data_IF_595615819409
#
_entry.id   IF_595615819409
#
_cell.length_a   1.000
_cell.length_b   1.000
_cell.length_c   1.000
_cell.angle_alpha   90.00
_cell.angle_beta   90.00
_cell.angle_gamma   90.00
#
_symmetry.space_group_name_H-M   'P 1'
#
loop_
_entity.id
_entity.type
_entity.pdbx_description
1 polymer ?
#
# COMPACT_ATOMS: atom_id res chain seq x y z
N UNK A 1 2.52 -58.44 -46.33
CA UNK A 1 1.42 -57.43 -45.27
C UNK A 1 2.34 -56.67 -44.32
N UNK A 2 2.62 -55.72 -44.63
CA UNK A 2 3.43 -54.68 -43.39
C UNK A 2 2.43 -54.36 -42.48
N UNK A 3 2.31 -54.44 -41.55
CA UNK A 3 1.53 -53.32 -40.11
C UNK A 3 2.34 -52.42 -40.28
N UNK A 4 1.73 -51.18 -40.50
CA UNK A 4 2.34 -50.17 -40.05
C UNK A 4 1.88 -49.64 -38.86
N UNK A 5 2.29 -49.06 -37.76
CA UNK A 5 1.86 -48.57 -36.25
C UNK A 5 2.06 -47.26 -36.05
N UNK A 6 1.02 -46.54 -36.45
CA UNK A 6 0.95 -45.42 -36.08
C UNK A 6 1.15 -45.06 -34.73
N UNK A 7 2.40 -44.22 -34.14
CA UNK A 7 2.06 -43.57 -32.91
C UNK A 7 1.49 -42.23 -32.45
N UNK A 8 0.77 -42.47 -32.42
CA UNK A 8 -0.08 -41.51 -31.80
C UNK A 8 0.44 -40.86 -30.54
N UNK A 9 1.26 -38.74 -30.64
CA UNK A 9 1.65 -38.94 -29.75
C UNK A 9 0.78 -37.57 -29.55
N UNK A 10 -0.15 -37.91 -27.90
CA UNK A 10 -0.36 -36.95 -27.47
C UNK A 10 0.04 -35.69 -26.86
N UNK A 11 0.45 -34.69 -27.10
CA UNK A 11 0.84 -33.55 -26.70
C UNK A 11 -0.03 -32.65 -25.64
N UNK A 12 -0.13 -33.03 -24.50
CA UNK A 12 -0.59 -32.80 -23.03
C UNK A 12 -0.46 -30.94 -22.90
N UNK A 13 -1.00 -30.18 -23.31
CA UNK A 13 -0.74 -28.48 -23.01
C UNK A 13 -1.59 -28.53 -21.54
N UNK A 14 -0.50 -28.38 -20.66
CA UNK A 14 -0.83 -27.74 -19.72
C UNK A 14 -1.40 -26.18 -19.59
N UNK A 15 -2.17 -25.78 -19.56
CA UNK A 15 -2.43 -24.69 -19.92
C UNK A 15 -2.42 -23.96 -18.38
N UNK A 16 -1.33 -23.26 -18.39
CA UNK A 16 -1.40 -22.37 -16.52
C UNK A 16 -2.19 -21.66 -16.65
N UNK A 17 -3.24 -21.69 -16.03
CA UNK A 17 -4.21 -20.66 -15.95
C UNK A 17 -3.47 -19.70 -14.74
N UNK A 18 -3.12 -18.03 -14.91
CA UNK A 18 -2.21 -17.36 -14.52
C UNK A 18 -3.22 -17.13 -13.12
N UNK A 19 -2.88 -17.56 -12.03
CA UNK A 19 -3.73 -16.92 -11.27
C UNK A 19 -3.11 -15.17 -11.23
N UNK A 20 -4.88 -14.33 -11.32
CA UNK A 20 -4.75 -12.99 -10.62
C UNK A 20 -4.25 -12.73 -9.80
N UNK A 21 -3.23 -12.22 -9.72
CA UNK A 21 -2.64 -11.45 -8.44
C UNK A 21 -3.53 -10.54 -8.12
N UNK A 22 -3.81 -10.48 -6.62
CA UNK A 22 -4.73 -9.45 -5.72
C UNK A 22 -3.84 -9.04 -4.88
N UNK A 23 -4.51 -7.54 -4.81
CA UNK A 23 -3.79 -6.83 -3.69
C UNK A 23 -4.97 -6.83 -2.39
N UNK A 24 -5.63 -7.88 -2.21
CA UNK A 24 -6.61 -8.47 -0.98
C UNK A 24 -5.72 -8.85 -0.05
N UNK A 25 -5.64 -8.59 1.09
CA UNK A 25 -5.19 -9.18 2.69
C UNK A 25 -4.56 -7.91 3.17
N UNK A 26 -3.42 -7.81 3.60
CA UNK A 26 -3.04 -7.37 5.18
C UNK A 26 -1.87 -6.61 4.50
N UNK A 27 -1.07 -5.84 4.40
CA UNK A 27 0.32 -5.14 3.98
C UNK A 27 0.49 -4.71 5.08
N UNK A 28 1.76 -4.12 5.20
CA UNK A 28 2.83 -3.78 6.34
C UNK A 28 3.76 -2.77 5.18
N UNK A 29 4.39 -1.59 5.65
CA UNK A 29 5.14 -0.95 5.52
C UNK A 29 6.52 -2.07 5.41
N UNK A 30 7.19 -1.59 4.35
CA UNK A 30 8.55 -2.96 4.74
C UNK A 30 9.49 -1.62 5.96
N UNK A 31 10.22 -2.56 6.67
CA UNK A 31 11.02 -1.76 8.04
C UNK A 31 12.69 -1.89 7.46
N UNK A 32 12.78 -1.20 5.97
CA UNK A 32 14.20 -1.19 5.33
C UNK A 32 14.13 0.02 5.19
N UNK A 33 15.73 0.47 5.43
CA UNK A 33 16.36 1.85 4.46
C UNK A 33 15.70 2.27 3.25
N UNK A 34 14.83 3.00 2.91
CA UNK A 34 14.31 3.30 1.53
C UNK A 34 12.97 2.90 1.20
N UNK A 35 12.37 2.58 2.25
CA UNK A 35 11.19 1.66 1.79
C UNK A 35 9.91 2.76 1.80
N UNK A 36 10.14 4.04 2.17
CA UNK A 36 9.89 5.40 2.61
C UNK A 36 10.45 6.19 1.79
N UNK A 37 10.11 7.30 0.49
CA UNK A 37 10.84 8.24 0.18
C UNK A 37 9.84 9.43 -0.72
N UNK A 38 10.64 10.35 -0.34
CA UNK A 38 10.20 11.78 -0.87
C UNK A 38 11.13 12.22 -2.08
N UNK A 39 10.02 12.69 -3.27
CA UNK A 39 10.98 13.27 -4.36
C UNK A 39 10.06 14.27 -5.45
N UNK A 40 10.30 14.48 -6.56
CA UNK A 40 10.04 16.09 -7.00
C UNK A 40 9.31 14.97 -8.05
N UNK A 41 9.71 13.76 -8.18
CA UNK A 41 8.78 12.99 -9.59
C UNK A 41 8.60 11.37 -8.87
N UNK A 42 7.63 10.77 -9.20
CA UNK A 42 7.28 9.03 -9.44
C UNK A 42 8.55 8.47 -9.35
N UNK A 43 9.07 7.71 -8.18
CA UNK A 43 10.02 6.76 -7.95
C UNK A 43 11.42 7.94 -7.30
N UNK A 44 11.05 9.13 -7.67
CA UNK A 44 12.44 9.67 -7.46
C UNK A 44 12.57 10.21 -5.68
N UNK A 45 13.35 9.83 -5.22
CA UNK A 45 13.07 9.90 -3.62
C UNK A 45 14.29 10.86 -2.86
N UNK A 46 14.99 12.19 -3.86
CA UNK A 46 16.14 12.79 -3.51
C UNK A 46 15.69 13.53 -2.76
N UNK A 47 14.55 13.84 -2.59
CA UNK A 47 14.35 14.86 -1.02
C UNK A 47 14.72 14.52 0.00
N UNK A 48 14.14 12.94 0.22
CA UNK A 48 14.26 12.20 1.51
C UNK A 48 13.92 10.84 1.60
N UNK A 49 14.79 9.82 1.85
CA UNK A 49 14.37 8.65 2.20
C UNK A 49 14.41 8.29 3.80
N UNK A 50 13.86 7.19 4.13
CA UNK A 50 13.91 6.78 5.16
C UNK A 50 15.61 6.26 5.59
N UNK A 51 16.47 6.02 6.62
CA UNK A 51 17.28 5.52 7.28
C UNK A 51 17.03 4.52 8.05
N UNK A 52 18.12 3.38 7.94
CA UNK A 52 18.22 2.39 9.08
C UNK A 52 17.42 2.84 10.40
N UNK A 53 18.54 4.33 10.74
CA UNK A 53 17.63 5.07 12.13
C UNK A 53 16.10 5.51 11.78
N UNK A 54 16.10 5.97 11.20
CA UNK A 54 14.38 6.37 10.90
C UNK A 54 13.55 4.89 11.15
N UNK A 55 13.81 3.97 10.73
CA UNK A 55 12.96 2.61 11.01
C UNK A 55 13.28 2.18 12.54
N UNK A 56 13.88 2.39 12.88
CA UNK A 56 14.16 2.10 14.68
C UNK A 56 13.32 3.21 15.48
N UNK A 57 13.49 4.60 14.89
CA UNK A 57 12.86 5.76 15.71
C UNK A 57 11.43 5.54 15.51
N UNK A 58 10.91 4.87 14.02
CA UNK A 58 9.71 4.95 13.50
C UNK A 58 8.73 3.58 13.54
N UNK A 59 9.37 2.50 14.88
CA UNK A 59 8.95 1.30 14.44
C UNK A 59 7.54 1.32 14.77
N UNK A 60 6.61 2.41 15.47
CA UNK A 60 5.58 2.22 15.82
C UNK A 60 4.53 2.71 14.52
N UNK A 61 5.34 3.05 12.95
CA UNK A 61 4.83 3.17 11.93
C UNK A 61 4.93 1.90 10.94
N UNK A 62 6.08 1.25 11.17
CA UNK A 62 6.17 0.15 10.53
C UNK A 62 5.66 -1.28 10.72
N UNK A 63 4.80 -1.32 11.80
CA UNK A 63 4.04 -2.39 12.47
C UNK A 63 2.40 -2.16 12.15
N UNK A 64 2.06 -1.09 11.81
CA UNK A 64 1.08 -0.43 10.90
C UNK A 64 0.57 -1.56 10.04
N UNK A 65 -0.82 -1.55 9.66
CA UNK A 65 -1.31 -2.87 8.82
C UNK A 65 -2.50 -1.80 7.81
N UNK A 66 -2.36 -2.16 6.88
CA UNK A 66 -3.17 -1.64 5.77
C UNK A 66 -4.30 -2.66 5.19
N UNK A 67 -5.42 -2.77 5.64
CA UNK A 67 -6.25 -4.25 5.09
C UNK A 67 -7.43 -3.87 4.20
N UNK A 68 -6.96 -4.36 2.78
CA UNK A 68 -7.55 -4.85 1.77
C UNK A 68 -8.59 -6.00 1.69
N UNK A 69 -9.88 -5.57 2.59
CA UNK A 69 -11.05 -6.86 2.72
C UNK A 69 -11.75 -7.21 1.04
N UNK A 70 -11.76 -8.23 0.66
CA UNK A 70 -12.47 -9.39 0.36
C UNK A 70 -13.79 -8.63 -0.82
N UNK A 71 -14.66 -7.68 0.32
CA UNK A 71 -15.76 -7.23 0.19
C UNK A 71 -15.87 -5.60 0.29
N UNK A 72 -14.46 -5.74 -0.13
CA UNK A 72 -14.14 -4.02 -1.04
C UNK A 72 -13.82 -2.83 0.31
N UNK A 73 -14.03 -3.27 1.61
CA UNK A 73 -14.20 -2.15 2.36
C UNK A 73 -12.15 -2.35 2.85
N UNK A 74 -12.07 -1.11 3.36
CA UNK A 74 -10.45 -0.69 3.78
C UNK A 74 -10.41 -0.50 5.28
N UNK A 75 -8.87 -0.48 6.06
CA UNK A 75 -9.20 -0.27 7.19
C UNK A 75 -7.40 0.28 7.75
N UNK A 76 -6.99 0.76 8.18
CA UNK A 76 -5.90 1.42 8.81
C UNK A 76 -6.36 0.28 10.21
N UNK A 77 -5.06 -0.20 10.37
CA UNK A 77 -4.89 -1.09 11.80
C UNK A 77 -3.48 -0.40 12.36
N UNK A 78 -3.83 0.71 13.23
CA UNK A 78 -2.47 1.24 14.18
C UNK A 78 -1.94 0.48 15.40
N UNK A 79 -2.92 -0.71 15.53
CA UNK A 79 -2.49 -0.69 17.52
C UNK A 79 -2.57 0.34 18.31
N UNK A 80 -1.68 -0.07 19.31
CA UNK A 80 -1.54 1.18 20.62
C UNK A 80 -0.92 2.59 19.85
N UNK A 81 -0.45 2.38 19.27
CA UNK A 81 0.50 3.48 18.49
C UNK A 81 0.68 3.35 16.79
N UNK A 82 0.96 4.83 16.85
CA UNK A 82 1.51 5.03 14.72
C UNK A 82 2.24 6.18 15.06
N UNK A 83 2.71 6.31 13.83
CA UNK A 83 4.02 7.85 13.76
C UNK A 83 2.89 9.11 13.76
N UNK A 84 3.07 9.90 14.64
CA UNK A 84 2.32 11.17 14.86
C UNK A 84 3.08 11.88 14.46
N UNK A 85 3.06 13.20 13.15
CA UNK A 85 3.39 14.55 12.87
C UNK A 85 2.87 15.65 13.66
N UNK A 86 3.56 16.45 14.13
CA UNK A 86 3.14 18.09 14.59
C UNK A 86 2.15 18.56 13.76
N UNK A 87 1.97 18.18 12.33
CA UNK A 87 0.39 19.11 11.74
C UNK A 87 -0.32 18.60 12.33
N UNK A 88 -0.66 17.00 12.64
CA UNK A 88 -2.06 16.57 13.32
C UNK A 88 -2.80 17.42 14.14
N UNK A 89 -3.90 17.35 15.11
CA UNK A 89 -4.67 18.46 15.70
C UNK A 89 -4.45 17.58 17.11
N UNK A 90 -3.59 18.34 17.85
CA UNK A 90 -3.04 17.76 19.40
C UNK A 90 -1.95 17.17 19.62
N UNK A 91 -1.08 17.10 18.41
CA UNK A 91 0.43 16.52 18.36
C UNK A 91 1.55 17.91 18.48
N UNK A 92 1.86 17.71 19.70
CA UNK A 92 3.14 18.65 19.89
C UNK A 92 4.39 18.71 19.04
N UNK A 93 4.52 17.49 19.00
CA UNK A 93 5.60 16.84 18.08
C UNK A 93 5.89 15.70 17.20
N UNK A 94 6.56 15.41 16.24
CA UNK A 94 6.65 13.73 15.45
C UNK A 94 7.39 13.17 16.74
N UNK A 95 6.31 12.02 16.88
CA UNK A 95 6.48 10.69 17.06
C UNK A 95 5.74 9.67 17.45
N UNK A 96 5.97 8.59 17.85
CA UNK A 96 5.35 7.73 18.04
C UNK A 96 4.38 8.07 19.20
N UNK A 97 3.29 7.89 18.85
CA UNK A 97 1.94 8.32 19.98
C UNK A 97 0.74 7.21 19.84
N UNK A 98 -0.44 7.16 20.65
CA UNK A 98 -1.65 7.17 20.27
C UNK A 98 -2.63 7.77 18.39
N UNK A 99 -2.99 6.59 18.07
CA UNK A 99 -3.43 7.35 16.60
C UNK A 99 -4.44 8.28 17.15
N UNK A 100 -4.81 9.57 16.11
CA UNK A 100 -5.56 10.73 16.25
C UNK A 100 -6.46 10.66 14.66
N UNK A 101 -7.34 11.56 15.37
CA UNK A 101 -8.27 11.57 14.02
C UNK A 101 -7.86 12.56 13.73
N UNK A 102 -8.83 12.53 12.01
CA UNK A 102 -9.19 11.37 11.55
C UNK A 102 -8.18 10.46 10.61
N UNK A 103 -6.97 10.19 10.88
CA UNK A 103 -6.08 8.96 10.70
C UNK A 103 -6.11 7.97 11.51
N UNK A 104 -6.84 8.08 12.92
CA UNK A 104 -6.80 7.07 13.22
C UNK A 104 -7.39 5.67 12.89
N UNK A 105 -7.76 4.98 12.11
CA UNK A 105 -8.63 4.25 11.44
C UNK A 105 -10.06 3.87 12.08
N UNK A 106 -10.63 4.98 12.66
CA UNK A 106 -12.17 4.89 13.29
C UNK A 106 -12.59 4.84 11.92
N UNK A 107 -13.22 5.62 11.19
CA UNK A 107 -13.62 6.22 10.33
C UNK A 107 -13.63 4.38 9.28
N UNK A 108 -15.16 4.22 8.68
CA UNK A 108 -15.19 3.39 7.60
C UNK A 108 -14.84 4.12 5.78
N UNK A 109 -13.81 3.08 5.49
CA UNK A 109 -13.42 3.33 4.64
C UNK A 109 -13.48 1.90 3.20
N UNK A 110 -13.25 2.36 1.92
CA UNK A 110 -13.73 1.34 1.18
C UNK A 110 -11.82 1.52 -0.02
N UNK A 111 -11.96 0.71 -0.77
CA UNK A 111 -10.81 0.75 -1.79
C UNK A 111 -11.69 0.22 -3.27
N UNK A 112 -10.76 -0.18 -4.10
CA UNK A 112 -10.75 -0.39 -5.50
C UNK A 112 -9.86 -0.31 -6.21
N UNK A 113 -9.71 -1.01 -7.46
CA UNK A 113 -8.45 -1.17 -8.36
C UNK A 113 -8.88 -0.53 -9.50
N UNK A 114 -7.80 -0.36 -10.15
CA UNK A 114 -7.78 -0.45 -11.56
C UNK A 114 -6.60 -0.95 -12.17
N UNK A 115 -6.96 -2.24 -12.72
CA UNK A 115 -5.77 -3.34 -13.46
C UNK A 115 -4.99 -2.84 -14.87
N UNK A 116 -6.04 -1.83 -15.22
CA UNK A 116 -5.45 -0.92 -16.43
C UNK A 116 -4.52 0.23 -16.39
N UNK A 117 -5.10 1.31 -15.06
CA UNK A 117 -4.44 2.28 -14.73
C UNK A 117 -3.02 2.21 -13.51
N UNK A 118 -3.37 0.60 -13.45
CA UNK A 118 -2.48 0.22 -12.18
C UNK A 118 -2.50 1.65 -10.97
N UNK A 119 -3.70 1.63 -10.37
CA UNK A 119 -4.16 2.26 -9.69
C UNK A 119 -4.87 2.03 -8.68
N UNK A 120 -4.66 2.04 -7.27
CA UNK A 120 -5.89 1.62 -5.77
C UNK A 120 -6.58 3.51 -5.67
N UNK A 121 -7.68 3.11 -5.81
CA UNK A 121 -8.75 4.18 -4.67
C UNK A 121 -8.86 4.30 -3.52
N UNK A 122 -8.81 4.33 -2.87
CA UNK A 122 -8.75 4.34 -1.29
C UNK A 122 -10.08 5.89 -1.24
N UNK A 123 -11.28 5.57 -0.43
CA UNK A 123 -12.01 6.39 -0.16
C UNK A 123 -12.68 6.27 1.72
N UNK A 124 -12.34 6.89 2.00
CA UNK A 124 -12.89 7.31 3.76
C UNK A 124 -12.03 8.30 4.21
N UNK A 125 -12.64 8.98 5.31
CA UNK A 125 -12.30 10.57 5.80
C UNK A 125 -10.80 9.61 6.86
N UNK A 126 -9.48 10.32 6.54
CA UNK A 126 -8.52 9.81 7.02
C UNK A 126 -7.95 8.38 7.15
N UNK A 127 -8.52 7.73 5.79
CA UNK A 127 -7.62 6.64 5.50
C UNK A 127 -6.81 7.01 4.18
N UNK A 128 -5.71 6.26 4.38
CA UNK A 128 -4.47 6.42 4.12
C UNK A 128 -3.52 5.35 3.54
N UNK A 129 -2.28 5.19 3.28
CA UNK A 129 -1.21 4.68 2.38
C UNK A 129 0.11 5.18 2.94
N UNK A 130 0.86 4.75 3.40
CA UNK A 130 1.87 5.50 4.03
C UNK A 130 1.82 6.25 4.99
N UNK A 131 2.76 7.60 4.30
CA UNK A 131 2.06 8.96 5.14
C UNK A 131 0.39 9.43 5.12
N UNK A 132 0.09 9.90 6.16
CA UNK A 132 -1.28 10.36 6.68
C UNK A 132 -1.06 11.58 5.58
N UNK A 133 -0.67 12.36 5.57
CA UNK A 133 -0.24 13.69 5.49
C UNK A 133 -0.24 13.88 3.50
N UNK A 134 -0.44 12.53 2.93
CA UNK A 134 -0.09 12.80 1.57
C UNK A 134 -1.05 12.13 0.86
N UNK A 135 -1.82 13.28 -0.29
CA UNK A 135 -3.04 13.40 -0.88
C UNK A 135 -2.67 13.77 -2.53
N UNK A 136 -3.68 13.76 -3.23
CA UNK A 136 -3.62 13.70 -4.80
C UNK A 136 -3.22 15.55 -5.01
N UNK A 137 -3.79 16.41 -4.08
CA UNK A 137 -3.88 17.69 -4.19
C UNK A 137 -2.64 18.18 -3.10
N UNK A 138 -2.02 18.20 -2.48
CA UNK A 138 -1.38 18.06 -1.17
C UNK A 138 -0.23 17.71 -0.75
N UNK A 139 0.34 18.06 0.17
CA UNK A 139 1.07 17.53 1.36
C UNK A 139 0.84 17.96 2.23
N UNK A 140 0.23 17.96 3.69
CA UNK A 140 0.02 18.36 4.91
C UNK A 140 -1.53 18.93 5.31
N UNK A 141 -1.57 18.67 6.43
CA UNK A 141 -3.11 18.75 6.56
C UNK A 141 -3.98 17.77 6.47
N UNK A 142 -5.49 17.94 6.62
CA UNK A 142 -6.25 16.41 7.02
C UNK A 142 -6.50 17.04 5.30
N UNK A 143 -6.63 15.70 4.69
CA UNK A 143 -7.08 15.92 3.41
C UNK A 143 -8.52 16.21 3.07
N UNK A 144 -8.85 17.35 2.72
CA UNK A 144 -10.42 17.52 1.95
C UNK A 144 -11.26 16.56 1.26
N UNK A 145 -10.46 15.84 0.68
CA UNK A 145 -11.09 15.09 -0.57
C UNK A 145 -11.03 13.84 0.49
N UNK A 146 -12.21 13.36 0.60
CA UNK A 146 -12.06 11.83 1.22
C UNK A 146 -11.67 10.79 0.04
N UNK A 147 -11.41 10.70 -1.32
CA UNK A 147 -10.74 10.15 -2.47
C UNK A 147 -9.52 10.06 -2.30
N UNK A 148 -8.16 9.51 -2.40
CA UNK A 148 -7.09 9.07 -2.86
C UNK A 148 -6.74 8.29 -3.14
N UNK A 149 -5.63 8.60 -4.35
CA UNK A 149 -5.94 7.23 -5.75
C UNK A 149 -4.25 7.66 -5.67
N UNK A 150 -3.61 6.24 -5.82
CA UNK A 150 -2.24 5.80 -5.67
C UNK A 150 -1.81 4.50 -6.99
N UNK A 151 -0.87 5.12 -7.45
CA UNK A 151 0.18 4.43 -8.42
C UNK A 151 0.48 2.77 -7.89
N UNK A 152 0.54 1.89 -8.19
CA UNK A 152 0.79 0.76 -7.64
C UNK A 152 1.55 -0.53 -9.01
N UNK A 153 2.32 -1.01 -8.59
CA UNK A 153 3.51 -1.90 -8.79
C UNK A 153 3.48 -3.42 -8.03
N UNK A 154 2.90 -4.17 -8.43
CA UNK A 154 2.74 -5.62 -7.44
C UNK A 154 4.22 -6.46 -7.93
N UNK A 155 5.08 -7.07 -7.26
CA UNK A 155 5.55 -8.31 -7.81
C UNK A 155 5.06 -9.21 -7.97
N UNK A 156 6.13 -10.20 -8.89
CA UNK A 156 5.95 -11.12 -9.77
C UNK A 156 5.34 -12.51 -8.84
N UNK A 157 5.75 -12.41 -7.62
CA UNK A 157 5.49 -13.65 -6.28
C UNK A 157 4.19 -12.61 -5.69
N UNK A 158 3.74 -11.75 -5.48
CA UNK A 158 2.69 -11.32 -5.19
C UNK A 158 2.54 -10.48 -3.58
N UNK A 159 4.27 -10.62 -3.30
CA UNK A 159 4.47 -10.54 -2.09
C UNK A 159 5.13 -8.91 -1.47
N UNK A 160 5.31 -8.14 -2.43
CA UNK A 160 5.81 -7.30 -2.22
C UNK A 160 5.07 -6.31 -2.98
N UNK A 161 4.56 -4.78 -2.63
CA UNK A 161 4.26 -4.11 -3.74
C UNK A 161 4.54 -2.49 -3.26
N UNK A 162 4.71 -2.08 -4.53
CA UNK A 162 5.82 -0.36 -4.74
C UNK A 162 4.23 0.43 -4.40
N UNK A 163 3.83 1.64 -3.80
CA UNK A 163 2.76 2.68 -4.10
C UNK A 163 3.75 3.90 -3.73
N UNK A 164 2.88 4.88 -4.86
CA UNK A 164 3.26 6.08 -4.74
C UNK A 164 2.15 6.94 -4.85
N UNK A 165 2.29 8.43 -4.91
CA UNK A 165 1.10 9.54 -4.54
C UNK A 165 1.36 10.40 -5.37
N UNK A 166 0.99 11.47 -6.13
CA UNK A 166 1.57 12.31 -7.08
C UNK A 166 0.24 13.47 -6.88
#
# INVERSE_FOLDING_TARGET
>A
MKKSLINLLVLIFFSSIPFAQTIEGTWKMSPVAGALGVGPALGDVSWWANSEADVATRACFFDDEYVFNANGSFKNVLGSGTWNEAWQSGVDADGCGAPVAPHDGSNAATWAVDETAKTITIVGSGAYLGLAKAHNTAEDGAPVNMTTVYNYTLSSDGKSMDVSIE
#
